data_IF_284076166004
#
_entry.id   IF_284076166004
#
_cell.length_a   1.000
_cell.length_b   1.000
_cell.length_c   1.000
_cell.angle_alpha   90.00
_cell.angle_beta   90.00
_cell.angle_gamma   90.00
#
_symmetry.space_group_name_H-M   'P 1'
#
loop_
_entity.id
_entity.type
_entity.pdbx_description
1 polymer ?
#
# COMPACT_ATOMS: atom_id res chain seq x y z
N UNK A 1 33.36 -49.31 -11.16
CA UNK A 1 34.78 -48.91 -10.73
C UNK A 1 34.68 -47.00 -11.23
N UNK A 2 34.45 -46.58 -10.34
CA UNK A 2 35.36 -45.90 -9.17
C UNK A 2 35.72 -44.81 -9.82
N UNK A 3 34.87 -43.37 -9.96
CA UNK A 3 36.30 -42.39 -9.10
C UNK A 3 35.50 -41.15 -8.84
N UNK A 4 35.75 -40.87 -7.67
CA UNK A 4 35.03 -39.95 -6.46
C UNK A 4 36.06 -38.97 -6.74
N UNK A 5 36.33 -37.83 -6.97
CA UNK A 5 36.79 -36.57 -6.73
C UNK A 5 36.45 -35.86 -5.29
N UNK A 6 37.15 -35.92 -4.44
CA UNK A 6 36.68 -34.99 -3.03
C UNK A 6 37.75 -33.49 -3.28
N UNK A 7 37.02 -32.72 -3.55
CA UNK A 7 37.69 -31.41 -3.36
C UNK A 7 37.65 -30.74 -1.63
N UNK A 8 38.74 -30.06 -1.18
CA UNK A 8 39.10 -29.90 0.15
C UNK A 8 38.63 -28.38 -0.19
N UNK A 9 38.02 -27.72 0.55
CA UNK A 9 38.30 -26.47 0.68
C UNK A 9 38.84 -25.61 2.15
N UNK A 10 40.23 -25.54 2.21
CA UNK A 10 40.88 -24.53 3.41
C UNK A 10 40.48 -23.23 3.45
N UNK A 11 40.49 -23.49 4.61
CA UNK A 11 39.47 -21.80 5.70
C UNK A 11 40.90 -21.18 6.16
N UNK A 12 41.00 -20.21 5.89
CA UNK A 12 42.04 -19.36 6.42
C UNK A 12 41.67 -18.26 7.78
N UNK A 13 42.19 -18.38 9.14
CA UNK A 13 41.94 -17.62 9.75
C UNK A 13 42.36 -16.36 9.82
N UNK A 14 41.88 -15.13 9.91
CA UNK A 14 42.06 -13.90 10.69
C UNK A 14 42.06 -13.79 12.25
N UNK A 15 43.36 -13.39 12.59
CA UNK A 15 43.35 -13.10 13.99
C UNK A 15 43.14 -11.43 14.20
N UNK A 16 42.71 -11.48 15.59
CA UNK A 16 42.35 -10.35 15.96
C UNK A 16 43.71 -9.47 16.41
N UNK A 17 43.66 -7.86 16.38
CA UNK A 17 44.14 -7.07 16.95
C UNK A 17 43.49 -5.56 17.71
N UNK A 18 43.56 -6.41 18.63
CA UNK A 18 43.35 -4.94 20.11
C UNK A 18 44.53 -4.29 20.06
N UNK A 19 43.85 -2.56 19.92
CA UNK A 19 44.47 -1.74 20.30
C UNK A 19 44.00 -0.65 21.23
N UNK A 20 44.31 -0.73 22.74
CA UNK A 20 43.61 -0.29 24.05
C UNK A 20 43.91 1.81 23.63
N UNK A 21 42.93 2.39 24.71
CA UNK A 21 42.69 3.90 24.74
C UNK A 21 44.03 4.70 24.90
N UNK A 22 43.73 6.05 25.11
CA UNK A 22 43.48 6.62 26.28
C UNK A 22 42.09 7.60 26.44
N UNK A 23 42.10 7.83 27.64
CA UNK A 23 40.94 8.17 28.21
C UNK A 23 40.64 10.36 27.94
N UNK A 24 39.37 10.78 28.89
CA UNK A 24 39.07 11.55 29.35
C UNK A 24 39.37 13.15 28.79
N UNK A 25 38.01 13.76 28.39
CA UNK A 25 37.83 15.32 28.86
C UNK A 25 36.52 15.65 28.88
N UNK A 26 36.34 16.02 30.03
CA UNK A 26 34.61 16.78 30.49
C UNK A 26 34.15 17.71 29.38
N UNK A 27 33.36 17.59 28.50
CA UNK A 27 32.66 19.11 28.21
C UNK A 27 31.54 19.31 28.69
N UNK A 28 30.76 20.68 29.29
CA UNK A 28 29.22 20.45 29.68
C UNK A 28 28.80 21.17 28.78
N UNK A 29 27.65 20.41 28.26
CA UNK A 29 26.56 20.08 27.58
C UNK A 29 25.40 21.59 28.07
N UNK A 30 25.68 22.68 27.27
CA UNK A 30 24.64 23.85 26.98
C UNK A 30 23.45 22.58 26.51
N UNK A 31 22.44 22.75 27.14
CA UNK A 31 21.03 22.33 26.59
C UNK A 31 20.43 23.97 25.82
N UNK A 32 20.41 23.67 24.25
CA UNK A 32 19.64 24.68 23.70
C UNK A 32 18.74 23.76 22.80
N UNK A 33 17.42 23.97 23.68
CA UNK A 33 15.76 23.34 23.10
C UNK A 33 16.28 24.04 21.06
N UNK A 34 16.58 23.16 20.54
CA UNK A 34 16.54 22.97 19.26
C UNK A 34 15.41 22.69 18.81
N UNK A 35 14.31 23.90 18.36
CA UNK A 35 12.99 23.18 17.04
C UNK A 35 14.03 22.31 15.95
N UNK A 36 12.61 21.37 16.04
CA UNK A 36 13.56 20.37 15.21
C UNK A 36 12.81 21.59 13.70
N UNK A 37 14.26 21.52 13.09
CA UNK A 37 14.26 21.86 11.68
C UNK A 37 13.98 20.65 11.06
N UNK A 38 13.09 20.37 9.94
CA UNK A 38 13.16 19.00 8.97
C UNK A 38 13.89 19.97 7.97
N UNK A 39 14.71 19.24 7.30
CA UNK A 39 15.28 19.78 6.28
C UNK A 39 14.45 19.85 5.53
N UNK A 40 14.00 21.07 4.47
CA UNK A 40 12.98 20.84 3.83
C UNK A 40 13.91 20.67 2.53
N UNK A 41 13.25 20.11 1.38
CA UNK A 41 13.41 19.31 0.15
C UNK A 41 13.87 21.24 -0.48
N UNK A 42 14.73 21.56 -0.72
CA UNK A 42 14.83 22.64 -2.00
C UNK A 42 14.50 22.00 -3.05
N UNK A 43 13.15 22.14 -3.22
CA UNK A 43 12.23 22.64 -4.73
C UNK A 43 12.90 23.79 -4.96
N UNK A 44 13.26 23.81 -6.62
CA UNK A 44 13.27 24.98 -7.24
C UNK A 44 11.92 25.78 -6.91
N UNK A 45 11.39 26.78 -6.12
CA UNK A 45 10.65 27.70 -5.96
C UNK A 45 9.47 27.54 -7.07
N UNK A 46 8.48 26.42 -7.13
CA UNK A 46 7.60 26.49 -8.27
C UNK A 46 6.93 27.77 -8.40
N UNK A 47 7.14 28.13 -9.77
CA UNK A 47 6.02 29.27 -9.98
C UNK A 47 4.38 29.15 -9.86
N UNK A 48 4.02 29.30 -8.91
CA UNK A 48 2.73 28.67 -8.04
C UNK A 48 1.40 29.75 -8.68
N UNK A 49 1.55 30.87 -9.56
CA UNK A 49 1.10 31.33 -10.54
C UNK A 49 0.83 30.24 -11.50
N UNK A 50 1.54 29.57 -12.29
CA UNK A 50 1.54 29.24 -13.40
C UNK A 50 0.37 27.84 -13.65
N UNK A 51 0.23 27.24 -14.38
CA UNK A 51 -0.74 25.98 -14.39
C UNK A 51 0.31 24.88 -14.45
N UNK A 52 -0.24 24.08 -13.44
CA UNK A 52 0.39 22.46 -13.23
C UNK A 52 0.17 21.97 -14.70
N UNK A 53 1.10 21.21 -14.90
CA UNK A 53 1.04 20.71 -16.11
C UNK A 53 1.30 18.77 -15.83
N UNK A 54 0.13 18.18 -16.19
CA UNK A 54 0.63 16.85 -16.20
C UNK A 54 -0.04 16.16 -17.77
N UNK A 55 1.09 15.40 -18.08
CA UNK A 55 0.48 14.67 -18.83
C UNK A 55 0.22 15.31 -20.54
N UNK A 56 0.48 16.51 -20.64
CA UNK A 56 0.36 17.58 -21.58
C UNK A 56 -1.04 18.19 -21.29
N UNK A 57 -1.71 18.54 -19.64
CA UNK A 57 -2.79 18.96 -19.75
C UNK A 57 -2.46 19.67 -18.52
N UNK A 58 -2.91 21.00 -18.88
CA UNK A 58 -2.62 21.97 -18.14
C UNK A 58 -3.54 22.38 -16.89
N UNK A 59 -3.79 22.36 -15.53
CA UNK A 59 -4.60 22.88 -14.47
C UNK A 59 -4.17 24.44 -13.54
N UNK A 60 -5.34 25.33 -14.18
CA UNK A 60 -5.18 26.63 -13.43
C UNK A 60 -4.83 26.63 -12.15
N UNK A 61 -4.57 27.26 -11.25
CA UNK A 61 -4.62 27.38 -9.59
C UNK A 61 -6.05 27.58 -9.36
N UNK A 62 -6.51 26.84 -8.55
CA UNK A 62 -7.83 27.17 -7.69
C UNK A 62 -8.81 26.27 -8.70
N UNK A 63 -8.18 25.61 -9.09
CA UNK A 63 -9.11 24.70 -10.07
C UNK A 63 -8.91 23.63 -10.20
N UNK A 64 -9.76 22.63 -10.70
CA UNK A 64 -10.00 21.05 -11.23
C UNK A 64 -9.85 20.54 -12.88
N UNK A 65 -9.20 19.75 -13.20
CA UNK A 65 -9.27 19.67 -14.62
C UNK A 65 -9.41 17.68 -13.89
N UNK A 66 -9.90 17.20 -15.65
CA UNK A 66 -10.33 15.98 -15.67
C UNK A 66 -10.49 15.02 -17.19
N UNK A 67 -9.46 14.20 -17.39
CA UNK A 67 -9.06 13.76 -18.32
C UNK A 67 -8.56 12.08 -18.79
N UNK A 68 -8.26 11.64 -19.72
CA UNK A 68 -7.90 10.68 -19.84
C UNK A 68 -6.64 10.33 -20.23
N UNK A 69 -5.43 9.57 -19.00
CA UNK A 69 -4.27 9.30 -19.82
C UNK A 69 -3.89 8.03 -20.16
N UNK A 70 -3.86 7.86 -21.76
CA UNK A 70 -3.87 7.28 -23.04
C UNK A 70 -2.50 7.11 -23.27
N UNK A 71 -1.32 5.73 -22.87
CA UNK A 71 -0.57 5.68 -23.54
C UNK A 71 -0.42 4.82 -24.44
N UNK A 72 0.56 4.98 -25.41
CA UNK A 72 0.55 4.24 -26.30
C UNK A 72 -0.65 4.30 -27.36
N UNK A 73 -0.62 3.94 -28.34
CA UNK A 73 -1.23 3.76 -30.01
C UNK A 73 -1.16 2.94 -30.65
N UNK A 74 -1.32 1.81 -30.00
CA UNK A 74 -0.85 0.62 -31.16
C UNK A 74 -2.37 0.50 -31.80
N UNK A 75 -2.04 -0.55 -32.80
CA UNK A 75 -3.08 -1.78 -33.09
C UNK A 75 -4.33 -1.84 -32.45
N UNK A 76 -3.77 -2.58 -31.28
CA UNK A 76 -4.19 -3.41 -30.66
C UNK A 76 -5.40 -2.41 -29.67
N UNK A 77 -5.74 -0.80 -30.05
CA UNK A 77 -5.90 0.06 -28.63
C UNK A 77 -4.79 0.03 -27.61
N UNK A 78 -4.88 1.40 -26.96
CA UNK A 78 -4.30 1.48 -25.71
C UNK A 78 -4.41 0.72 -24.97
N UNK A 79 -3.40 0.41 -24.37
CA UNK A 79 -3.19 -0.70 -22.78
C UNK A 79 -4.12 0.16 -21.90
N UNK A 80 -3.49 1.27 -21.52
CA UNK A 80 -3.39 2.22 -20.82
C UNK A 80 -4.44 3.32 -20.70
N UNK A 81 -5.95 3.47 -20.41
CA UNK A 81 -6.72 4.34 -20.66
C UNK A 81 -7.23 4.74 -19.60
N UNK A 82 -6.62 5.32 -18.33
CA UNK A 82 -7.31 5.79 -17.35
C UNK A 82 -7.53 6.87 -16.63
N UNK A 83 -8.64 7.35 -16.37
CA UNK A 83 -9.41 8.85 -15.90
C UNK A 83 -8.03 9.08 -14.73
N UNK A 84 -7.53 10.29 -14.99
CA UNK A 84 -7.15 11.21 -14.46
C UNK A 84 -7.90 12.57 -13.84
N UNK A 85 -7.28 12.69 -12.42
CA UNK A 85 -8.63 13.80 -11.84
C UNK A 85 -7.09 14.81 -11.33
N UNK A 86 -7.07 15.83 -11.81
CA UNK A 86 -5.92 16.82 -10.56
C UNK A 86 -6.93 18.09 -10.65
N UNK A 87 -6.54 18.50 -8.77
CA UNK A 87 -6.76 19.74 -8.04
C UNK A 87 -5.60 20.15 -8.13
N UNK A 88 -5.53 21.80 -8.59
CA UNK A 88 -4.66 22.30 -8.72
C UNK A 88 -4.89 23.41 -7.50
N UNK A 89 -4.40 23.41 -6.13
CA UNK A 89 -4.68 24.43 -5.27
C UNK A 89 -4.29 25.95 -5.74
N UNK A 90 -4.77 26.55 -4.60
CA UNK A 90 -4.66 28.32 -4.94
C UNK A 90 -3.65 28.87 -4.37
N UNK A 91 -2.96 28.06 -3.53
CA UNK A 91 -1.86 28.17 -2.64
C UNK A 91 -0.44 27.08 -2.59
N UNK A 92 0.57 26.91 -2.33
CA UNK A 92 1.57 26.29 -2.74
C UNK A 92 1.45 24.97 -1.14
N UNK A 93 2.25 24.01 -1.62
CA UNK A 93 1.81 22.73 -1.07
C UNK A 93 2.45 21.72 -1.44
N UNK A 94 2.17 20.12 -1.01
CA UNK A 94 2.89 19.18 -1.32
C UNK A 94 1.61 18.85 -2.84
N UNK A 95 2.26 17.86 -3.42
CA UNK A 95 1.49 17.01 -4.21
C UNK A 95 1.23 15.06 -3.83
N UNK A 96 -0.37 15.12 -3.58
CA UNK A 96 -0.63 14.37 -2.52
C UNK A 96 -1.27 13.16 -3.92
N UNK A 97 -0.71 12.17 -4.52
CA UNK A 97 -1.38 11.73 -5.37
C UNK A 97 -2.46 10.02 -4.69
N UNK A 98 -3.53 9.80 -5.23
CA UNK A 98 -4.09 8.49 -4.76
C UNK A 98 -4.11 7.82 -6.39
N UNK A 99 -3.67 6.68 -5.92
CA UNK A 99 -3.96 5.54 -6.54
C UNK A 99 -5.08 4.28 -7.05
N UNK A 100 -5.80 4.11 -7.51
CA UNK A 100 -7.13 2.89 -7.38
C UNK A 100 -6.81 2.38 -8.68
N UNK A 101 -7.34 1.22 -8.30
CA UNK A 101 -8.11 0.17 -9.41
C UNK A 101 -6.42 -0.13 -9.99
N UNK A 102 -5.71 -0.94 -9.53
CA UNK A 102 -4.57 -1.62 -9.89
C UNK A 102 -4.81 -2.68 -10.19
N UNK A 103 -5.76 -3.29 -9.34
CA UNK A 103 -6.36 -4.52 -9.41
C UNK A 103 -8.19 -4.31 -9.88
N UNK A 104 -8.40 -4.83 -10.83
CA UNK A 104 -9.65 -4.24 -11.45
C UNK A 104 -10.84 -5.01 -10.39
N UNK A 105 -10.80 -5.80 -9.90
CA UNK A 105 -12.07 -6.05 -8.89
C UNK A 105 -12.09 -5.38 -7.61
N UNK A 106 -11.07 -4.61 -7.30
CA UNK A 106 -10.86 -3.93 -5.98
C UNK A 106 -11.85 -2.57 -6.60
N UNK A 107 -12.88 -2.12 -5.73
CA UNK A 107 -13.66 -1.30 -6.47
C UNK A 107 -14.26 -0.39 -5.41
N UNK A 108 -13.53 -0.62 -3.87
CA UNK A 108 -14.13 0.38 -3.21
C UNK A 108 -13.30 1.22 -2.65
N UNK A 109 -11.43 1.50 -3.70
CA UNK A 109 -10.65 2.61 -3.81
C UNK A 109 -11.32 3.37 -4.78
N UNK A 110 -11.61 2.52 -5.72
CA UNK A 110 -11.92 3.80 -6.87
C UNK A 110 -13.02 5.16 -6.77
N UNK A 111 -13.94 4.33 -5.81
CA UNK A 111 -14.88 5.29 -5.20
C UNK A 111 -14.45 6.34 -4.60
N UNK A 112 -13.61 5.66 -3.15
CA UNK A 112 -12.77 6.71 -2.19
C UNK A 112 -12.59 7.84 -3.16
N UNK A 113 -11.38 7.44 -4.00
CA UNK A 113 -10.70 8.25 -4.56
C UNK A 113 -11.52 9.45 -5.64
N UNK A 114 -12.71 8.71 -5.87
CA UNK A 114 -13.72 9.71 -7.00
C UNK A 114 -14.31 10.74 -5.66
N UNK A 115 -14.70 9.88 -4.53
CA UNK A 115 -15.58 11.03 -3.72
C UNK A 115 -14.46 11.98 -3.06
N UNK A 116 -13.55 11.34 -2.80
CA UNK A 116 -12.51 12.75 -1.74
C UNK A 116 -12.34 13.81 -2.58
N UNK A 117 -11.80 13.66 -3.96
CA UNK A 117 -12.07 14.34 -4.95
C UNK A 117 -12.99 15.02 -5.37
N UNK A 118 -14.35 14.67 -5.61
CA UNK A 118 -15.34 15.57 -5.51
C UNK A 118 -15.62 16.61 -4.29
N UNK A 119 -15.10 16.55 -3.22
CA UNK A 119 -15.29 17.17 -2.37
C UNK A 119 -14.18 17.79 -1.84
N UNK A 120 -12.81 17.91 -2.48
CA UNK A 120 -11.93 18.72 -2.50
C UNK A 120 -11.98 20.43 -3.25
N UNK A 121 -12.11 21.64 -2.55
CA UNK A 121 -12.35 22.87 -2.99
C UNK A 121 -10.87 23.37 -3.19
N UNK A 122 -10.71 23.10 -4.76
CA UNK A 122 -9.48 23.82 -4.68
C UNK A 122 -9.27 25.58 -4.84
N UNK A 123 -9.81 25.95 -4.39
CA UNK A 123 -9.63 27.13 -3.82
C UNK A 123 -9.19 27.46 -2.44
N UNK A 124 -9.30 26.99 -1.90
CA UNK A 124 -8.89 26.46 -0.50
C UNK A 124 -7.77 25.69 -0.31
N UNK A 125 -7.63 24.55 -1.17
CA UNK A 125 -6.28 23.70 -1.27
C UNK A 125 -5.08 24.18 -1.37
N UNK A 126 -4.19 23.88 -0.38
CA UNK A 126 -2.72 23.97 -0.46
C UNK A 126 -2.06 23.00 -1.52
N UNK A 127 -1.47 23.01 -2.30
CA UNK A 127 -0.61 21.77 -2.99
C UNK A 127 -1.63 21.39 -4.07
N UNK A 128 -1.21 20.00 -4.55
CA UNK A 128 -1.66 19.56 -5.71
C UNK A 128 -2.56 18.04 -5.48
N UNK A 129 -3.43 17.79 -5.99
CA UNK A 129 -3.99 15.95 -5.81
C UNK A 129 -4.16 15.81 -6.96
N UNK A 130 -3.73 14.97 -7.40
CA UNK A 130 -4.06 14.08 -8.28
C UNK A 130 -4.27 12.19 -8.09
N UNK A 131 -5.49 11.67 -8.99
CA UNK A 131 -6.16 10.92 -8.80
C UNK A 131 -5.79 10.36 -9.93
N UNK A 132 -5.58 8.76 -10.13
CA UNK A 132 -5.45 8.01 -10.73
C UNK A 132 -6.87 6.98 -10.78
N UNK A 133 -7.56 6.70 -11.38
CA UNK A 133 -9.49 6.36 -10.99
C UNK A 133 -9.12 4.62 -11.57
N UNK A 134 -8.84 4.68 -12.57
CA UNK A 134 -9.26 3.23 -12.63
C UNK A 134 -7.33 2.66 -13.40
N UNK A 135 -6.45 2.12 -12.82
CA UNK A 135 -5.03 2.34 -13.46
C UNK A 135 -5.49 1.14 -14.15
N UNK A 136 -5.99 -0.01 -13.86
CA UNK A 136 -6.39 -1.25 -14.50
C UNK A 136 -8.18 -0.96 -15.03
N UNK A 137 -7.98 -0.01 -15.88
CA UNK A 137 -9.21 0.37 -16.92
C UNK A 137 -9.77 -1.25 -16.73
N UNK A 138 -9.08 -1.71 -18.22
CA UNK A 138 -10.12 -2.83 -18.70
C UNK A 138 -9.84 -4.22 -17.51
N UNK A 139 -9.58 -4.04 -16.47
CA UNK A 139 -9.68 -5.51 -15.31
C UNK A 139 -11.20 -4.34 -14.46
N UNK A 140 -11.44 -3.31 -14.01
CA UNK A 140 -12.02 -2.76 -13.11
C UNK A 140 -13.84 -2.94 -14.21
N UNK A 141 -13.45 -2.71 -15.62
CA UNK A 141 -14.99 -3.01 -16.35
C UNK A 141 -15.15 -4.58 -16.42
N UNK A 142 -14.15 -5.43 -16.14
CA UNK A 142 -14.44 -7.00 -16.83
C UNK A 142 -14.45 -7.37 -14.83
N UNK A 143 -13.80 -6.62 -13.74
CA UNK A 143 -13.81 -7.12 -12.58
C UNK A 143 -13.04 -8.32 -12.49
N UNK A 144 -11.85 -8.08 -12.80
CA UNK A 144 -10.66 -8.99 -13.03
C UNK A 144 -9.42 -8.47 -12.15
N UNK A 145 -9.08 -8.93 -11.20
CA UNK A 145 -7.51 -8.81 -10.54
C UNK A 145 -6.43 -8.51 -12.22
N UNK A 146 -6.40 -9.16 -12.44
CA UNK A 146 -5.40 -9.18 -13.22
C UNK A 146 -5.87 -8.43 -14.31
N UNK A 147 -4.14 -7.53 -15.39
CA UNK A 147 -4.59 -7.71 -16.80
C UNK A 147 -4.82 -8.30 -17.86
N UNK A 148 -5.00 -8.13 -19.32
CA UNK A 148 -5.23 -8.97 -19.75
C UNK A 148 -4.33 -10.16 -20.25
N UNK A 149 -2.97 -9.60 -20.17
CA UNK A 149 -1.76 -10.53 -20.64
C UNK A 149 -1.96 -11.39 -19.03
N UNK A 150 -2.85 -11.54 -18.20
CA UNK A 150 -2.93 -12.27 -16.98
C UNK A 150 -1.46 -12.02 -15.74
N UNK A 151 -0.66 -10.82 -15.88
CA UNK A 151 0.12 -9.99 -14.79
C UNK A 151 -0.42 -9.55 -13.78
N UNK A 152 0.00 -9.45 -12.84
CA UNK A 152 -0.07 -8.68 -11.38
C UNK A 152 0.23 -7.33 -11.62
N UNK A 153 -0.75 -6.01 -11.93
CA UNK A 153 0.37 -4.90 -12.04
C UNK A 153 0.84 -4.21 -11.23
N UNK A 154 0.39 -5.22 -9.75
CA UNK A 154 1.03 -4.71 -8.79
C UNK A 154 2.51 -5.46 -7.99
N UNK A 155 2.64 -6.16 -8.92
CA UNK A 155 4.47 -6.75 -9.20
C UNK A 155 5.36 -5.97 -10.00
N UNK A 156 4.77 -5.27 -11.14
CA UNK A 156 5.42 -5.09 -12.16
C UNK A 156 6.20 -3.45 -12.08
N UNK A 157 5.51 -2.76 -11.12
CA UNK A 157 6.16 -1.38 -10.80
C UNK A 157 8.18 -1.14 -10.60
N UNK A 158 8.63 -0.81 -11.02
CA UNK A 158 8.48 1.06 -11.67
C UNK A 158 8.27 0.55 -13.03
N UNK A 159 8.17 -0.43 -13.51
CA UNK A 159 8.38 -1.19 -15.26
C UNK A 159 9.55 -0.30 -15.81
N UNK A 160 9.28 -1.05 -17.08
CA UNK A 160 10.43 -0.54 -17.96
C UNK A 160 9.27 -0.32 -19.35
N UNK A 161 9.61 0.67 -20.30
CA UNK A 161 9.35 0.78 -21.67
C UNK A 161 9.31 -0.22 -22.48
N UNK A 162 10.26 -1.40 -22.53
CA UNK A 162 10.44 -1.92 -23.25
C UNK A 162 10.22 -4.14 -22.94
N UNK A 163 9.47 -3.62 -21.35
CA UNK A 163 9.12 -5.21 -20.99
C UNK A 163 7.45 -5.40 -21.60
N UNK A 164 6.97 -6.16 -20.77
CA UNK A 164 5.58 -6.90 -21.14
C UNK A 164 4.75 -5.78 -20.52
N UNK A 165 3.36 -6.13 -20.94
CA UNK A 165 1.84 -5.25 -21.12
C UNK A 165 2.24 -4.40 -19.49
N UNK A 166 1.98 -5.79 -18.38
CA UNK A 166 1.96 -4.90 -17.04
C UNK A 166 3.22 -4.14 -16.73
N UNK A 167 4.45 -4.54 -17.49
CA UNK A 167 5.86 -3.39 -17.36
C UNK A 167 5.64 -1.94 -17.70
N UNK A 168 5.22 -2.27 -19.34
CA UNK A 168 4.87 -1.20 -19.32
C UNK A 168 4.17 -0.09 -19.19
N UNK A 169 2.96 -0.22 -18.54
CA UNK A 169 1.65 0.20 -17.86
C UNK A 169 2.47 0.85 -16.99
N UNK A 170 3.01 0.08 -16.33
CA UNK A 170 3.88 0.14 -14.60
C UNK A 170 4.78 1.13 -14.79
N UNK A 171 5.43 1.19 -15.73
CA UNK A 171 6.33 2.72 -16.28
C UNK A 171 5.99 3.72 -16.53
N UNK A 172 4.55 3.82 -17.52
CA UNK A 172 3.93 4.43 -17.71
C UNK A 172 3.33 5.38 -17.01
N UNK A 173 2.64 5.04 -15.61
CA UNK A 173 2.54 5.66 -14.81
C UNK A 173 3.44 5.76 -13.59
N UNK A 174 4.53 5.08 -13.25
CA UNK A 174 5.27 5.33 -12.69
C UNK A 174 6.49 6.48 -12.94
N UNK A 175 6.73 6.49 -14.15
CA UNK A 175 7.56 7.81 -14.38
C UNK A 175 7.12 9.15 -14.71
N UNK A 176 5.24 8.89 -15.23
CA UNK A 176 4.97 9.99 -16.30
C UNK A 176 3.85 10.53 -14.70
N UNK A 177 3.90 10.13 -13.82
CA UNK A 177 3.09 10.33 -12.79
C UNK A 177 3.09 10.22 -11.27
N UNK A 178 2.92 8.82 -10.92
CA UNK A 178 4.02 8.79 -9.56
C UNK A 178 5.05 9.81 -8.95
N UNK A 179 6.37 9.47 -9.70
CA UNK A 179 7.41 10.68 -9.68
C UNK A 179 6.90 12.14 -9.74
N UNK A 180 6.19 12.40 -9.39
CA UNK A 180 5.40 14.04 -9.59
C UNK A 180 4.69 14.00 -7.98
N UNK A 181 4.78 13.14 -7.55
CA UNK A 181 4.01 12.73 -6.05
C UNK A 181 5.42 13.23 -5.24
N UNK A 182 4.51 14.24 -3.98
CA UNK A 182 5.21 13.98 -2.47
C UNK A 182 5.10 12.93 -1.60
N UNK A 183 3.82 12.35 -1.83
CA UNK A 183 2.88 11.42 -1.20
C UNK A 183 1.81 10.47 -1.76
N UNK A 184 1.23 9.48 -1.47
CA UNK A 184 0.99 8.34 -2.26
C UNK A 184 -0.14 7.41 -1.15
N UNK A 185 -1.66 7.87 -1.38
CA UNK A 185 -2.47 6.79 -1.29
C UNK A 185 -2.74 5.57 -2.02
N UNK A 186 -1.75 4.54 -2.50
CA UNK A 186 -2.09 3.32 -2.59
C UNK A 186 -3.96 2.87 -2.16
N UNK A 187 -4.87 2.38 -3.05
CA UNK A 187 -6.59 2.35 -2.69
C UNK A 187 -7.17 1.02 -2.97
N UNK A 188 -7.04 0.02 -2.29
CA UNK A 188 -7.33 -1.19 -2.53
C UNK A 188 -8.68 -1.99 -1.62
N UNK A 189 -8.84 -3.27 -1.65
CA UNK A 189 -9.65 -3.82 -0.99
C UNK A 189 -8.81 -5.35 -1.01
N UNK A 190 -9.44 -6.38 -0.01
CA UNK A 190 -9.17 -7.71 -0.03
C UNK A 190 -9.60 -8.29 -1.66
N UNK A 191 -9.06 -9.71 -2.40
CA UNK A 191 -9.24 -10.24 -3.49
C UNK A 191 -9.05 -11.56 -3.25
N UNK A 192 -9.54 -12.11 -4.32
CA UNK A 192 -9.57 -13.43 -4.47
C UNK A 192 -10.31 -13.70 -3.45
N UNK A 193 -11.54 -13.45 -3.19
CA UNK A 193 -12.60 -13.88 -1.99
C UNK A 193 -12.25 -13.69 -0.97
N UNK A 194 -11.81 -12.98 -0.68
CA UNK A 194 -11.20 -12.22 0.92
C UNK A 194 -11.74 -11.50 1.29
N UNK A 195 -11.85 -10.77 2.87
CA UNK A 195 -12.29 -9.42 3.10
C UNK A 195 -11.37 -9.34 3.96
N UNK A 196 -10.82 -7.95 4.04
CA UNK A 196 -10.18 -7.52 5.22
C UNK A 196 -10.53 -6.56 5.98
N UNK A 197 -10.69 -6.33 7.67
CA UNK A 197 -11.03 -5.14 8.48
C UNK A 197 -10.12 -3.81 7.15
N UNK A 198 -10.54 -2.44 7.94
CA UNK A 198 -10.16 -0.84 7.50
C UNK A 198 -8.99 -1.00 7.83
N UNK A 199 -7.35 -1.11 7.01
CA UNK A 199 -6.36 -0.98 7.52
C UNK A 199 -5.45 -0.70 6.36
N UNK A 200 -4.16 0.09 7.13
CA UNK A 200 -3.26 0.67 6.19
C UNK A 200 -2.18 0.39 6.30
N UNK A 201 -1.66 -0.49 5.18
CA UNK A 201 0.03 -1.18 5.44
C UNK A 201 1.20 -0.21 4.76
N UNK A 202 1.91 0.02 5.43
CA UNK A 202 3.07 0.90 5.71
C UNK A 202 4.64 0.32 6.00
N UNK A 203 5.48 0.87 5.38
CA UNK A 203 7.04 0.60 6.24
C UNK A 203 7.40 1.75 7.08
N UNK A 204 6.67 1.10 8.62
CA UNK A 204 6.83 1.66 10.03
C UNK A 204 8.45 1.77 9.82
N UNK A 205 9.84 1.41 9.67
CA UNK A 205 10.62 1.87 9.24
C UNK A 205 10.97 3.18 9.31
N UNK A 206 10.17 3.09 8.65
CA UNK A 206 10.51 5.21 7.42
C UNK A 206 9.62 5.76 8.43
N UNK A 207 10.03 6.74 9.27
CA UNK A 207 9.42 7.51 10.52
C UNK A 207 8.32 8.69 9.45
N UNK A 208 9.12 9.02 8.30
CA UNK A 208 7.69 9.75 7.43
C UNK A 208 6.29 8.93 6.66
N UNK A 209 6.51 7.66 6.12
CA UNK A 209 5.66 6.91 5.96
C UNK A 209 4.85 6.37 7.56
N UNK A 210 5.44 5.91 8.68
CA UNK A 210 4.60 5.61 9.64
C UNK A 210 4.00 6.68 10.10
N UNK A 211 4.49 7.79 10.17
CA UNK A 211 3.48 9.60 10.39
C UNK A 211 2.12 9.17 9.66
N UNK A 212 2.43 9.66 8.27
CA UNK A 212 1.63 9.48 7.50
C UNK A 212 0.14 8.58 7.73
N UNK A 213 0.90 7.29 7.83
CA UNK A 213 0.21 5.84 8.44
C UNK A 213 -0.57 5.81 9.23
N UNK A 214 -0.63 6.53 10.52
CA UNK A 214 -0.91 6.61 11.47
C UNK A 214 -1.55 7.83 11.62
N UNK A 215 -1.45 8.78 10.97
CA UNK A 215 -2.32 10.18 10.59
C UNK A 215 -3.33 9.91 9.25
N UNK A 216 -3.77 8.63 8.84
CA UNK A 216 -4.80 8.36 7.92
C UNK A 216 -6.43 8.42 8.69
N UNK A 217 -6.07 8.09 9.99
CA UNK A 217 -7.31 7.96 11.26
C UNK A 217 -8.14 7.35 11.17
N UNK A 218 -8.15 6.17 10.72
CA UNK A 218 -9.01 5.11 10.43
C UNK A 218 -8.54 3.63 10.82
N UNK A 219 -9.31 2.36 10.87
CA UNK A 219 -8.65 1.53 10.97
C UNK A 219 -7.76 1.09 12.08
N UNK A 220 -6.76 -0.02 11.76
CA UNK A 220 -5.10 -0.63 12.27
C UNK A 220 -4.56 0.19 11.36
N UNK A 221 -3.08 -0.28 11.93
CA UNK A 221 -1.44 0.17 11.19
C UNK A 221 -1.12 -0.72 10.81
N UNK A 222 -0.88 -1.97 10.17
CA UNK A 222 0.33 -2.77 9.66
C UNK A 222 1.43 -2.95 8.79
N UNK A 223 2.56 -3.07 9.64
CA UNK A 223 4.11 -2.94 9.44
C UNK A 223 4.56 -3.98 8.13
N UNK A 224 5.54 -3.22 7.12
CA UNK A 224 5.73 -3.94 6.52
C UNK A 224 6.23 -3.34 5.00
N UNK A 225 7.35 -3.41 4.13
CA UNK A 225 7.87 -2.75 3.11
C UNK A 225 6.96 -2.82 2.14
N UNK A 226 6.15 -3.98 1.70
CA UNK A 226 5.56 -5.05 1.17
C UNK A 226 6.11 -5.66 -0.36
N UNK A 227 5.70 -6.17 -0.71
CA UNK A 227 6.75 -7.00 -2.04
C UNK A 227 7.03 -6.27 -3.40
N UNK A 228 8.38 -7.11 -3.14
CA UNK A 228 8.60 -6.44 -4.43
C UNK A 228 7.94 -5.77 -5.38
N UNK A 229 7.98 -5.07 -6.78
CA UNK A 229 7.24 -4.79 -8.34
C UNK A 229 6.26 -3.83 -7.23
N UNK A 230 5.65 -3.85 -5.92
CA UNK A 230 4.22 -3.01 -6.02
C UNK A 230 4.40 -1.74 -5.62
N UNK A 231 3.37 -0.59 -6.08
CA UNK A 231 3.57 0.09 -6.09
C UNK A 231 4.17 1.03 -5.29
N UNK A 232 3.57 0.69 -3.77
CA UNK A 232 3.60 1.64 -2.76
C UNK A 232 5.68 1.28 -2.47
N UNK A 233 5.76 0.11 -2.48
CA UNK A 233 7.45 0.07 -1.98
C UNK A 233 8.38 0.51 -3.15
N UNK A 234 7.99 0.34 -4.55
CA UNK A 234 8.82 1.38 -5.36
C UNK A 234 8.57 2.56 -5.33
N UNK A 235 7.24 3.54 -4.87
CA UNK A 235 7.57 4.40 -4.69
C UNK A 235 8.30 5.31 -3.40
N UNK A 236 8.27 4.25 -2.03
CA UNK A 236 9.06 4.70 -1.11
C UNK A 236 10.07 4.74 -1.41
N UNK A 237 10.92 3.51 -2.53
CA UNK A 237 12.20 3.41 -2.96
C UNK A 237 12.71 4.78 -3.49
N UNK A 238 11.92 5.16 -4.20
CA UNK A 238 11.66 6.88 -4.62
C UNK A 238 11.85 7.78 -3.97
N UNK A 239 11.57 7.68 -2.98
CA UNK A 239 11.46 8.86 -1.80
C UNK A 239 10.06 9.21 -1.83
N UNK A 240 9.10 8.71 -2.07
CA UNK A 240 7.75 9.25 -2.35
C UNK A 240 7.26 8.43 -0.83
N UNK A 241 6.39 9.60 -0.07
CA UNK A 241 5.77 9.00 1.42
C UNK A 241 4.65 8.61 1.02
N UNK A 242 4.74 6.66 0.66
CA UNK A 242 3.55 6.08 0.02
C UNK A 242 2.92 4.78 1.16
N UNK A 243 1.70 4.97 1.21
CA UNK A 243 0.74 3.95 2.36
C UNK A 243 0.00 3.26 1.29
N UNK A 244 -0.81 2.00 1.93
CA UNK A 244 -1.96 1.40 1.22
C UNK A 244 -2.95 1.66 2.19
N UNK A 245 -3.87 2.02 1.64
CA UNK A 245 -5.53 1.80 2.68
C UNK A 245 -5.81 0.74 1.91
N UNK A 246 -6.27 -0.72 2.49
CA UNK A 246 -7.14 -1.87 2.08
C UNK A 246 -8.52 -2.01 3.17
N UNK A 247 -9.42 -2.07 2.44
CA UNK A 247 -10.89 -2.27 3.49
C UNK A 247 -11.99 -2.92 2.54
N UNK A 248 -12.45 -3.92 2.96
CA UNK A 248 -13.38 -4.65 2.32
C UNK A 248 -13.36 -5.55 1.77
N UNK A 249 -14.04 -6.24 0.83
CA UNK A 249 -14.46 -7.50 -0.13
C UNK A 249 -14.05 -7.30 -1.65
N UNK A 250 -13.71 -7.62 -2.49
CA UNK A 250 -13.72 -7.38 -3.80
C UNK A 250 -15.15 -7.47 -4.48
N UNK A 251 -15.21 -6.93 -6.00
CA UNK A 251 -16.13 -6.93 -6.57
C UNK A 251 -17.63 -6.37 -6.09
N UNK A 252 -17.63 -5.41 -5.01
CA UNK A 252 -19.05 -4.49 -4.51
C UNK A 252 -18.18 -3.24 -4.01
N UNK A 253 -19.34 -2.43 -4.22
CA UNK A 253 -19.41 -1.08 -2.92
C UNK A 253 -19.76 -1.23 -1.98
N UNK A 254 -19.05 -0.77 -0.34
CA UNK A 254 -18.99 -1.06 0.52
C UNK A 254 -18.57 0.53 1.41
N UNK A 255 -20.32 0.99 1.28
CA UNK A 255 -20.05 2.67 2.00
C UNK A 255 -19.75 2.75 3.16
N UNK A 256 -19.62 1.78 4.19
CA UNK A 256 -18.51 1.87 5.46
C UNK A 256 -17.32 2.28 5.20
N UNK A 257 -17.26 1.05 4.21
CA UNK A 257 -15.25 1.03 3.90
C UNK A 257 -15.35 2.22 2.81
N UNK A 258 -16.01 2.83 2.09
CA UNK A 258 -15.63 4.11 1.11
C UNK A 258 -15.43 5.45 2.29
N UNK A 259 -16.36 5.25 3.32
CA UNK A 259 -16.72 6.33 4.06
C UNK A 259 -15.44 6.74 4.97
N UNK A 260 -14.93 5.73 5.43
CA UNK A 260 -13.20 5.74 6.29
C UNK A 260 -12.82 5.89 5.43
N UNK A 261 -12.73 5.44 4.06
CA UNK A 261 -11.07 5.72 3.48
C UNK A 261 -11.30 7.06 2.85
N UNK A 262 -12.49 7.56 2.64
CA UNK A 262 -12.63 9.00 2.73
C UNK A 262 -12.17 9.73 3.82
N UNK A 263 -12.40 9.75 4.70
CA UNK A 263 -11.88 10.62 6.06
C UNK A 263 -10.59 10.08 6.16
N UNK A 264 -9.64 8.85 6.16
CA UNK A 264 -8.38 8.92 5.51
C UNK A 264 -8.11 9.57 4.99
N UNK A 265 -8.12 9.69 3.47
CA UNK A 265 -8.09 10.71 2.78
C UNK A 265 -7.54 12.26 3.09
N UNK A 266 -8.59 12.91 3.44
CA UNK A 266 -8.91 13.94 4.31
C UNK A 266 -8.09 14.51 5.41
N UNK A 267 -7.86 13.38 6.54
CA UNK A 267 -6.70 12.91 7.55
C UNK A 267 -5.36 13.62 7.08
N UNK A 268 -5.02 12.76 5.97
CA UNK A 268 -3.70 12.85 5.41
C UNK A 268 -3.68 14.72 4.64
N UNK A 269 -4.77 14.83 4.01
CA UNK A 269 -4.58 16.00 3.50
C UNK A 269 -4.13 17.29 4.20
N UNK A 270 -5.15 16.84 5.36
CA UNK A 270 -4.87 18.11 6.66
C UNK A 270 -3.47 17.46 7.67
N UNK A 271 -2.55 16.43 7.39
CA UNK A 271 -2.04 16.07 7.87
C UNK A 271 -0.49 16.38 7.52
N UNK A 272 -0.79 16.80 5.96
CA UNK A 272 0.07 17.76 4.86
C UNK A 272 0.15 18.73 4.90
N UNK A 273 -0.89 19.42 5.60
CA UNK A 273 -0.92 20.45 5.92
C UNK A 273 -2.13 21.62 4.40
N UNK A 274 -2.46 20.36 3.97
CA UNK A 274 -2.95 21.41 2.45
C UNK A 274 -4.44 21.30 2.66
N UNK A 275 -5.04 21.58 4.07
CA UNK A 275 -6.78 21.91 4.32
C UNK A 275 -6.27 22.80 5.41
N UNK A 276 -7.30 22.96 6.26
CA UNK A 276 -6.87 24.05 7.53
C UNK A 276 -7.98 23.21 8.44
N UNK A 277 -8.22 21.59 8.12
CA UNK A 277 -8.47 20.58 9.22
C UNK A 277 -7.91 20.02 10.06
N UNK A 278 -8.18 19.46 11.15
CA UNK A 278 -7.19 19.07 12.63
C UNK A 278 -6.81 17.69 11.83
N UNK A 279 -5.93 16.86 11.58
CA UNK A 279 -5.58 15.82 11.41
C UNK A 279 -5.86 14.53 12.32
N UNK A 280 -6.90 13.47 11.83
CA UNK A 280 -6.90 12.32 13.60
C UNK A 280 -5.70 11.64 13.27
N UNK A 281 -5.20 10.80 14.98
CA UNK A 281 -4.44 9.89 14.31
C UNK A 281 -4.74 8.67 15.25
N UNK A 282 -4.46 7.40 14.66
CA UNK A 282 -4.44 6.53 15.01
C UNK A 282 -3.64 5.93 16.44
N UNK A 283 -4.82 5.46 17.57
CA UNK A 283 -3.71 5.14 18.85
C UNK A 283 -2.61 3.88 18.55
N UNK A 284 -1.77 4.39 19.56
CA UNK A 284 -0.82 3.34 19.14
C UNK A 284 -0.94 1.76 19.64
N UNK A 285 -1.52 1.54 19.76
CA UNK A 285 -2.14 -0.26 20.27
C UNK A 285 -3.01 -0.17 19.01
N UNK A 286 -2.97 0.33 18.29
CA UNK A 286 -3.39 -0.19 16.54
C UNK A 286 -2.39 -0.60 15.63
N UNK A 287 -1.28 -0.24 16.00
CA UNK A 287 -0.35 -0.14 15.07
C UNK A 287 0.59 -1.50 15.68
N UNK A 288 0.37 -2.28 14.62
CA UNK A 288 0.89 -4.35 14.01
C UNK A 288 2.00 -3.96 13.78
N UNK A 289 3.21 -4.63 14.15
CA UNK A 289 4.56 -4.71 13.62
C UNK A 289 4.58 -5.85 12.95
N UNK A 290 3.79 -6.86 12.87
CA UNK A 290 3.94 -8.25 12.60
C UNK A 290 2.25 -8.67 11.78
N UNK A 291 2.32 -9.05 10.55
CA UNK A 291 1.06 -9.86 10.33
C UNK A 291 1.42 -11.18 9.23
N UNK A 292 0.79 -12.10 9.64
CA UNK A 292 0.97 -13.50 8.66
C UNK A 292 -0.56 -14.16 7.88
N UNK A 293 0.10 -14.64 6.88
CA UNK A 293 -1.66 -15.66 6.73
C UNK A 293 -1.23 -16.89 7.17
N UNK A 294 -2.37 -17.39 7.81
CA UNK A 294 -2.74 -18.74 8.24
C UNK A 294 -3.37 -19.23 6.72
N UNK A 295 -2.50 -20.55 6.87
CA UNK A 295 -2.83 -21.34 5.16
C UNK A 295 -3.15 -22.60 5.54
N UNK A 296 -3.93 -23.03 4.30
CA UNK A 296 -4.63 -24.31 4.31
C UNK A 296 -3.30 -25.33 4.08
N UNK A 297 -3.23 -26.13 5.30
CA UNK A 297 -1.61 -26.95 5.60
C UNK A 297 -1.71 -28.44 3.73
N UNK A 298 -0.43 -28.96 3.57
CA UNK A 298 -0.41 -29.69 2.44
C UNK A 298 -1.44 -30.69 2.96
N UNK A 299 -2.17 -31.02 1.02
CA UNK A 299 -3.23 -32.25 1.43
C UNK A 299 -4.12 -32.13 1.89
N UNK A 300 -4.67 -30.39 2.59
CA UNK A 300 -6.25 -30.64 2.86
C UNK A 300 -6.52 -29.13 2.56
N UNK A 301 -6.96 -29.49 0.94
CA UNK A 301 -7.44 -28.59 0.05
C UNK A 301 -9.09 -29.47 0.18
N UNK A 302 -9.90 -28.07 0.72
CA UNK A 302 -11.55 -28.37 0.17
C UNK A 302 -12.23 -27.58 0.16
N UNK A 303 -13.19 -27.36 1.32
CA UNK A 303 -13.94 -26.25 1.47
C UNK A 303 -14.13 -25.47 2.82
N UNK A 304 -13.65 -24.38 3.03
CA UNK A 304 -13.09 -23.81 4.08
C UNK A 304 -14.72 -22.66 4.65
N UNK A 305 -14.44 -23.29 6.13
CA UNK A 305 -15.70 -22.65 6.81
C UNK A 305 -15.17 -22.13 7.72
N UNK A 306 -15.34 -20.24 7.91
CA UNK A 306 -14.49 -19.94 8.92
C UNK A 306 -15.46 -20.05 10.48
N UNK A 307 -15.10 -19.99 11.43
CA UNK A 307 -15.56 -19.85 12.70
C UNK A 307 -15.30 -18.42 13.59
N UNK A 308 -14.21 -17.51 12.88
CA UNK A 308 -13.43 -16.27 13.41
C UNK A 308 -14.64 -15.75 12.58
N UNK A 309 -14.48 -14.27 13.11
CA UNK A 309 -14.47 -12.83 12.80
C UNK A 309 -13.71 -12.07 12.90
N UNK A 310 -13.60 -11.25 11.43
CA UNK A 310 -12.73 -9.60 11.13
C UNK A 310 -12.64 -9.36 12.19
N UNK A 311 -11.44 -8.65 13.30
CA UNK A 311 -11.42 -7.88 13.99
C UNK A 311 -11.11 -9.04 15.56
N UNK A 312 -11.93 -10.05 15.45
CA UNK A 312 -11.62 -10.83 16.79
C UNK A 312 -9.88 -11.45 17.19
N UNK A 313 -9.62 -10.98 18.27
CA UNK A 313 -8.59 -11.29 18.88
C UNK A 313 -8.55 -12.81 19.83
N UNK A 314 -7.82 -13.37 19.22
CA UNK A 314 -7.73 -15.01 19.42
C UNK A 314 -6.27 -14.99 19.98
N UNK A 315 -5.96 -16.74 20.65
CA UNK A 315 -5.25 -16.97 21.76
C UNK A 315 -4.36 -17.98 20.76
N UNK A 316 -3.22 -17.86 21.13
CA UNK A 316 -2.78 -19.71 20.46
C UNK A 316 -3.51 -20.52 20.88
N UNK A 317 -4.36 -21.37 19.53
CA UNK A 317 -4.83 -22.61 19.36
C UNK A 317 -6.19 -22.48 18.87
N UNK A 318 -6.46 -21.12 19.46
CA UNK A 318 -8.22 -20.66 19.01
C UNK A 318 -8.76 -21.50 17.37
N UNK A 319 -9.82 -21.71 17.48
CA UNK A 319 -10.30 -22.23 15.95
C UNK A 319 -10.36 -21.11 15.25
N UNK A 320 -9.86 -20.98 14.18
CA UNK A 320 -10.28 -20.09 13.10
C UNK A 320 -11.00 -20.15 12.10
N UNK A 321 -11.40 -22.07 11.85
CA UNK A 321 -12.13 -22.64 11.12
C UNK A 321 -12.17 -23.95 10.78
N UNK A 322 -12.57 -24.25 9.35
CA UNK A 322 -12.50 -26.18 9.27
C UNK A 322 -12.02 -26.09 7.73
N UNK A 323 -11.66 -26.74 7.16
CA UNK A 323 -11.31 -27.53 5.83
C UNK A 323 -11.98 -28.39 5.90
N UNK A 324 -13.26 -29.03 5.10
CA UNK A 324 -13.70 -29.90 4.71
C UNK A 324 -13.44 -30.74 3.64
N UNK A 325 -12.71 -31.78 3.48
CA UNK A 325 -12.38 -32.68 2.18
C UNK A 325 -14.07 -32.88 1.94
N UNK A 326 -14.37 -32.62 0.63
CA UNK A 326 -15.75 -33.48 -0.03
C UNK A 326 -15.60 -34.56 -0.40
N UNK A 327 -14.02 -34.96 -0.29
CA UNK A 327 -14.09 -36.91 -1.07
C UNK A 327 -14.54 -37.86 0.06
N UNK A 328 -14.01 -37.37 1.26
CA UNK A 328 -13.67 -38.13 2.77
C UNK A 328 -14.90 -37.85 3.84
N UNK A 329 -15.28 -36.63 3.77
CA UNK A 329 -16.25 -36.21 4.65
C UNK A 329 -14.96 -35.33 5.54
N UNK A 330 -14.04 -35.60 6.07
CA UNK A 330 -13.22 -35.54 6.81
C UNK A 330 -13.07 -33.78 6.78
N UNK A 331 -12.97 -33.54 8.35
CA UNK A 331 -12.75 -31.90 8.80
C UNK A 331 -11.10 -31.38 9.42
N UNK A 332 -10.77 -30.63 8.42
CA UNK A 332 -9.24 -30.33 9.23
C UNK A 332 -9.83 -29.44 9.57
N UNK A 333 -9.19 -29.16 10.67
CA UNK A 333 -8.98 -27.61 11.91
C UNK A 333 -8.29 -26.63 11.46
N UNK A 334 -8.51 -25.74 11.52
CA UNK A 334 -7.58 -24.45 11.32
C UNK A 334 -7.27 -23.68 12.60
N UNK A 335 -6.35 -23.99 13.38
CA UNK A 335 -6.26 -23.17 14.39
C UNK A 335 -5.03 -22.01 14.24
N UNK A 336 -5.40 -20.68 15.21
CA UNK A 336 -4.35 -20.17 15.54
C UNK A 336 -2.99 -20.40 15.85
N UNK A 337 -1.77 -19.91 15.59
CA UNK A 337 -0.79 -20.32 15.45
C UNK A 337 0.15 -19.54 16.48
N UNK A 338 -0.68 -17.82 16.72
CA UNK A 338 0.04 -16.92 17.38
C UNK A 338 -1.70 -15.99 17.97
N UNK A 339 -1.05 -15.65 19.36
CA UNK A 339 -2.13 -14.25 19.92
C UNK A 339 -1.78 -13.06 18.66
N UNK A 340 -3.19 -12.61 18.27
CA UNK A 340 -3.29 -11.27 17.68
C UNK A 340 -4.60 -11.26 16.99
N UNK A 341 -4.87 -9.87 16.50
CA UNK A 341 -6.19 -10.00 15.65
C UNK A 341 -6.38 -10.13 14.09
N UNK A 342 -7.23 -11.03 14.18
CA UNK A 342 -8.14 -11.38 13.11
C UNK A 342 -8.18 -10.04 11.41
N UNK A 343 -7.49 -9.54 10.85
CA UNK A 343 -7.27 -8.49 10.06
C UNK A 343 -7.45 -9.38 8.73
N UNK A 344 -7.83 -10.13 8.32
CA UNK A 344 -8.15 -10.70 6.93
C UNK A 344 -8.39 -11.84 6.89
N UNK A 345 -9.88 -12.48 5.91
CA UNK A 345 -10.19 -13.82 5.94
C UNK A 345 -10.30 -14.37 4.64
N UNK A 346 -10.68 -15.15 3.98
CA UNK A 346 -10.85 -16.09 3.43
C UNK A 346 -12.54 -15.83 3.39
N UNK A 347 -13.51 -15.57 2.72
CA UNK A 347 -14.66 -15.62 2.36
C UNK A 347 -14.68 -17.83 3.19
N UNK A 348 -16.39 -18.47 3.23
CA UNK A 348 -16.28 -19.62 3.02
C UNK A 348 -16.33 -20.07 1.63
N UNK A 349 -15.33 -21.08 0.75
CA UNK A 349 -15.22 -20.99 -0.40
C UNK A 349 -14.32 -22.87 -0.66
N UNK A 350 -14.36 -23.12 -2.07
CA UNK A 350 -13.42 -23.52 -2.15
C UNK A 350 -11.81 -23.85 -2.02
N UNK A 351 -10.72 -23.73 -1.09
CA UNK A 351 -9.97 -23.84 -1.14
C UNK A 351 -8.99 -24.81 -1.60
N UNK A 352 -7.38 -24.78 -2.17
CA UNK A 352 -6.35 -25.56 -2.09
C UNK A 352 -5.29 -25.53 -0.87
N UNK A 353 -4.53 -26.66 -0.78
CA UNK A 353 -3.58 -26.25 -0.14
C UNK A 353 -2.56 -25.18 -0.15
N UNK A 354 -2.14 -24.62 1.10
CA UNK A 354 -1.12 -23.89 0.59
C UNK A 354 -2.10 -21.89 0.88
N UNK A 355 -3.25 -22.15 0.91
CA UNK A 355 -4.45 -21.36 0.47
C UNK A 355 -4.60 -20.38 1.52
N UNK A 356 -4.41 -19.11 1.89
CA UNK A 356 -4.35 -18.21 2.85
C UNK A 356 -5.78 -17.89 3.49
N UNK A 357 -6.03 -18.31 3.98
CA UNK A 357 -7.28 -18.49 5.04
C UNK A 357 -7.64 -17.23 5.72
N UNK A 358 -6.85 -17.11 6.68
CA UNK A 358 -7.21 -16.24 8.03
C UNK A 358 -5.88 -15.20 8.11
N UNK A 359 -5.82 -14.00 8.16
CA UNK A 359 -4.67 -13.06 8.37
C UNK A 359 -4.66 -12.26 9.42
N UNK A 360 -3.43 -12.79 9.90
CA UNK A 360 -3.18 -12.53 11.61
C UNK A 360 -2.29 -10.91 11.61
N UNK A 361 -2.84 -10.25 12.62
CA UNK A 361 -1.72 -9.20 12.74
C UNK A 361 -1.36 -9.59 14.46
N UNK A 362 -0.19 -8.68 15.00
CA UNK A 362 0.22 -8.90 16.38
C UNK A 362 0.97 -7.99 16.65
N UNK A 363 1.51 -7.50 18.07
CA UNK A 363 2.72 -6.40 18.36
C UNK A 363 4.00 -7.54 18.22
N UNK A 364 5.46 -6.99 18.24
CA UNK A 364 6.42 -7.50 18.21
C UNK A 364 6.28 -7.63 20.41
N UNK A 365 6.53 -9.16 20.24
CA UNK A 365 6.96 -9.17 21.85
C UNK A 365 8.13 -8.63 22.39
N UNK A 366 8.36 -7.78 23.30
CA UNK A 366 9.17 -7.30 24.14
C UNK A 366 10.04 -8.05 23.99
#
# INVERSE_FOLDING_TARGET
MSNKQCVRVTVASWRSGYRRRPSAGLALALWVAGTGFVPGMASSAEDWSAPYELLGRETAPGTKNKFQFIDDRSFEASYLNTPVFVARGAAPGPTLCLAAGIHGDELNGVEVARRAFAQIDAKELRGTVIALMAINAEGVRTGNRYLSDRRDLNRSFPGSAGGSVASIIANAVFSKVIKRCDALIDLHTASNNRANVPQIRADLSNPAIRDMAMHFGVGIVVGGAGPDGSLRGEAANAGITAIIYEAGEPLRFEEEQIDRGMRGVHNVMAFLDMTDEAAQKIPDDRVYQRSRWVRAKSGQGGFFFPTTRLGDMVEVGDSLGSVLDPLTDQAHDVVSPIAGEVIGMAVPQPVLSGYGLVHMAWHDSD
#
